data_IF_137696822746
#
_entry.id   IF_137696822746
#
_cell.length_a   1.000
_cell.length_b   1.000
_cell.length_c   1.000
_cell.angle_alpha   90.00
_cell.angle_beta   90.00
_cell.angle_gamma   90.00
#
_symmetry.space_group_name_H-M   'P 1'
#
loop_
_entity.id
_entity.type
_entity.pdbx_description
1 polymer ?
#
# COMPACT_ATOMS: atom_id res chain seq x y z
N UNK A 1 -15.83 -8.75 2.05
CA UNK A 1 -14.91 -7.27 1.32
C UNK A 1 -14.60 -5.95 1.79
N UNK A 2 -13.31 -5.43 1.62
CA UNK A 2 -12.95 -4.48 2.31
C UNK A 2 -13.54 -3.72 1.86
N UNK A 3 -14.15 -2.42 2.11
CA UNK A 3 -15.44 -1.55 1.22
C UNK A 3 -14.82 -0.23 1.61
N UNK A 4 -15.42 1.12 1.01
CA UNK A 4 -15.02 2.38 1.79
C UNK A 4 -15.63 2.27 2.71
N UNK A 5 -16.38 2.06 3.57
CA UNK A 5 -17.43 2.26 4.46
C UNK A 5 -16.45 1.49 5.91
N UNK A 6 -16.34 0.42 5.58
CA UNK A 6 -15.13 -0.27 6.49
C UNK A 6 -13.80 0.28 6.41
N UNK A 7 -13.21 1.62 5.50
CA UNK A 7 -11.97 1.93 5.92
C UNK A 7 -12.41 3.04 6.70
N UNK A 8 -13.45 4.26 6.59
CA UNK A 8 -13.95 4.87 7.57
C UNK A 8 -14.69 4.41 8.73
N UNK A 9 -14.82 3.24 8.77
CA UNK A 9 -14.66 2.61 10.37
C UNK A 9 -13.43 2.86 11.04
N UNK A 10 -12.63 2.20 10.24
CA UNK A 10 -10.91 2.23 11.12
C UNK A 10 -10.36 3.50 11.03
N UNK A 11 -10.20 4.74 10.28
CA UNK A 11 -9.95 6.03 10.12
C UNK A 11 -11.02 6.48 11.31
N UNK A 12 -12.11 6.26 11.79
CA UNK A 12 -13.12 7.10 12.86
C UNK A 12 -11.91 7.18 14.11
N UNK A 13 -12.26 8.14 13.95
CA UNK A 13 -11.36 8.44 15.45
C UNK A 13 -10.10 8.13 15.81
N UNK A 14 -9.55 8.64 14.56
CA UNK A 14 -7.83 8.65 14.46
C UNK A 14 -7.83 9.72 14.34
N UNK A 15 -6.42 10.56 14.97
CA UNK A 15 -5.76 11.94 14.68
C UNK A 15 -5.81 11.97 13.42
N UNK A 16 -5.55 13.18 12.38
CA UNK A 16 -5.27 13.37 11.22
C UNK A 16 -3.90 13.03 10.80
N UNK A 17 -3.06 12.46 9.64
CA UNK A 17 -1.95 12.19 9.92
C UNK A 17 -1.20 13.25 9.80
N UNK A 18 0.25 13.55 10.22
CA UNK A 18 0.98 14.68 9.88
C UNK A 18 1.18 15.23 8.66
N UNK A 19 1.72 16.08 8.77
CA UNK A 19 1.71 17.11 7.67
C UNK A 19 2.83 16.50 6.69
N UNK A 20 2.76 16.08 5.80
CA UNK A 20 3.82 15.55 4.59
C UNK A 20 3.61 13.92 4.23
N UNK A 21 2.60 13.32 5.87
CA UNK A 21 2.67 12.07 5.49
C UNK A 21 0.93 11.39 5.05
N UNK A 22 1.24 9.94 4.45
CA UNK A 22 0.10 9.45 3.95
C UNK A 22 -0.15 8.04 4.69
N UNK A 23 -1.44 8.21 4.97
CA UNK A 23 -2.20 7.56 5.63
C UNK A 23 -2.60 5.95 4.60
N UNK A 24 -2.10 4.79 5.12
CA UNK A 24 -1.86 3.57 4.66
C UNK A 24 -2.83 2.89 4.81
N UNK A 25 -3.74 1.84 4.46
CA UNK A 25 -4.61 0.84 5.41
C UNK A 25 -4.22 -0.28 4.86
N UNK A 26 -3.80 -1.57 5.11
CA UNK A 26 -3.42 -3.33 5.17
C UNK A 26 -4.68 -3.62 5.41
N UNK A 27 -5.04 -4.45 4.66
CA UNK A 27 -6.24 -5.29 4.43
C UNK A 27 -5.75 -6.48 4.05
N UNK A 28 -5.67 -7.73 5.20
CA UNK A 28 -5.69 -9.22 4.75
C UNK A 28 -6.76 -10.03 4.91
N UNK A 29 -7.40 -10.23 3.51
CA UNK A 29 -8.51 -10.91 4.00
C UNK A 29 -8.16 -12.51 4.81
N UNK A 30 -7.36 -12.90 4.45
CA UNK A 30 -7.23 -14.45 4.64
C UNK A 30 -6.83 -14.43 6.24
N UNK A 31 -6.25 -13.53 7.32
CA UNK A 31 -6.07 -13.48 8.51
C UNK A 31 -6.90 -12.27 9.09
N UNK A 32 -8.31 -12.30 8.47
CA UNK A 32 -9.20 -10.68 8.89
C UNK A 32 -8.73 -9.85 9.77
N UNK A 33 -7.62 -9.19 9.09
CA UNK A 33 -6.69 -8.36 9.78
C UNK A 33 -6.35 -6.95 9.18
N UNK A 34 -6.70 -5.90 9.54
CA UNK A 34 -5.88 -4.44 8.99
C UNK A 34 -5.25 -3.71 9.52
N UNK A 35 -4.32 -3.42 9.21
CA UNK A 35 -3.21 -2.12 9.58
C UNK A 35 -3.39 -0.87 9.37
N UNK A 36 -3.01 -0.06 10.31
CA UNK A 36 -3.24 1.67 10.21
C UNK A 36 -1.91 2.37 10.38
N UNK A 37 -1.06 2.98 9.33
CA UNK A 37 0.21 3.69 8.74
C UNK A 37 0.22 4.92 8.59
N UNK A 38 0.88 5.41 9.32
CA UNK A 38 0.92 6.75 9.20
C UNK A 38 2.82 6.79 8.14
N UNK A 39 2.69 7.26 6.85
CA UNK A 39 4.13 6.99 6.41
C UNK A 39 4.39 8.16 5.86
N UNK A 40 5.86 9.14 6.19
CA UNK A 40 6.20 10.38 5.38
C UNK A 40 6.29 9.82 3.83
N UNK A 41 5.68 10.97 3.03
CA UNK A 41 5.75 11.15 1.74
C UNK A 41 7.46 10.92 0.85
N UNK A 42 8.71 11.12 1.78
CA UNK A 42 9.41 11.68 1.42
C UNK A 42 10.39 10.11 1.62
N UNK A 43 10.52 9.40 2.62
CA UNK A 43 10.79 8.00 3.06
C UNK A 43 9.81 7.50 2.24
N UNK A 44 8.47 7.13 2.02
CA UNK A 44 7.61 6.48 0.73
C UNK A 44 8.78 6.33 -0.69
N UNK A 45 8.78 7.40 -1.36
CA UNK A 45 9.54 7.91 -2.48
C UNK A 45 10.99 7.22 -2.67
N UNK A 46 11.65 7.09 -1.71
CA UNK A 46 13.22 6.62 -1.44
C UNK A 46 12.86 5.09 -1.60
N UNK A 47 11.84 4.48 -0.45
CA UNK A 47 11.42 3.27 -0.31
C UNK A 47 11.51 2.27 -2.36
N UNK A 48 10.11 3.14 -2.60
CA UNK A 48 10.01 3.01 -3.69
C UNK A 48 10.82 2.63 -4.82
N UNK A 49 11.69 3.74 -4.87
CA UNK A 49 12.76 3.82 -5.63
C UNK A 49 14.02 2.66 -5.54
N UNK A 50 13.92 2.34 -4.11
CA UNK A 50 14.85 1.11 -3.77
C UNK A 50 13.80 0.00 -4.49
N UNK A 51 13.08 -0.20 -4.01
CA UNK A 51 12.23 -1.44 -4.71
C UNK A 51 12.23 -1.85 -5.96
N UNK A 52 11.90 -0.49 -6.70
CA UNK A 52 12.17 -0.71 -8.39
C UNK A 52 13.52 -0.98 -8.85
N UNK A 53 14.90 -0.93 -7.98
CA UNK A 53 15.71 -0.64 -8.44
C UNK A 53 16.45 -2.84 -8.55
N UNK A 54 15.79 -3.60 -7.20
CA UNK A 54 15.86 -4.27 -6.94
C UNK A 54 14.68 -6.00 -7.65
N UNK A 55 13.77 -5.20 -8.15
CA UNK A 55 12.90 -6.11 -8.75
C UNK A 55 13.44 -6.95 -9.92
N UNK A 56 13.63 -8.21 -9.79
CA UNK A 56 13.90 -8.67 -11.10
C UNK A 56 12.91 -8.45 -12.67
N UNK A 57 13.84 -8.84 -13.61
CA UNK A 57 13.11 -8.44 -14.90
C UNK A 57 11.35 -9.34 -15.40
N UNK A 58 11.44 -10.03 -14.67
CA UNK A 58 10.41 -11.22 -15.42
C UNK A 58 8.90 -10.89 -14.41
N UNK A 59 7.94 -10.92 -15.53
CA UNK A 59 6.66 -10.98 -14.90
C UNK A 59 6.19 -10.27 -13.90
N UNK A 60 6.66 -9.26 -13.99
CA UNK A 60 6.60 -8.22 -12.14
C UNK A 60 5.63 -8.60 -11.24
N UNK A 61 4.39 -8.09 -12.41
CA UNK A 61 2.59 -8.28 -11.35
C UNK A 61 2.49 -9.09 -10.88
N UNK A 62 2.99 -10.58 -11.10
CA UNK A 62 2.37 -11.81 -10.34
C UNK A 62 3.58 -12.02 -9.02
N UNK A 63 5.06 -11.82 -9.31
CA UNK A 63 6.12 -11.50 -8.24
C UNK A 63 5.96 -10.32 -7.11
N UNK A 64 4.79 -9.07 -7.54
CA UNK A 64 5.32 -8.35 -6.32
C UNK A 64 3.89 -8.49 -5.33
N UNK A 65 2.78 -9.04 -6.40
CA UNK A 65 1.32 -9.66 -5.19
C UNK A 65 2.46 -10.33 -4.71
N UNK A 66 2.82 -12.00 -5.24
CA UNK A 66 3.46 -12.83 -4.11
C UNK A 66 4.61 -12.11 -3.03
N UNK A 67 5.23 -11.22 -2.99
CA UNK A 67 6.12 -10.63 -2.24
C UNK A 67 5.34 -9.61 -1.10
N UNK A 68 4.01 -9.27 -1.50
CA UNK A 68 3.55 -8.61 -0.47
C UNK A 68 2.80 -9.94 0.62
N UNK A 69 2.37 -10.91 -0.10
CA UNK A 69 1.55 -11.83 0.70
C UNK A 69 2.85 -12.51 1.51
N UNK A 70 3.96 -12.46 1.14
CA UNK A 70 5.03 -13.55 2.01
C UNK A 70 5.44 -12.46 2.99
N UNK A 71 5.47 -10.98 2.73
CA UNK A 71 5.88 -9.81 3.98
C UNK A 71 4.94 -9.95 4.64
N UNK A 72 3.67 -10.03 4.54
CA UNK A 72 2.67 -10.03 5.31
C UNK A 72 2.57 -11.41 6.15
N UNK A 73 2.81 -12.23 5.54
CA UNK A 73 3.16 -13.36 6.51
C UNK A 73 3.95 -13.38 8.07
N UNK A 74 4.99 -12.69 6.92
CA UNK A 74 6.07 -12.50 8.17
C UNK A 74 5.56 -11.79 9.65
N UNK A 75 4.58 -10.68 9.03
CA UNK A 75 3.99 -10.07 10.51
C UNK A 75 4.29 -8.46 10.09
N UNK A 76 3.87 -7.72 11.18
CA UNK A 76 3.38 -6.13 11.12
C UNK A 76 5.01 -5.12 10.99
N UNK A 77 5.82 -6.07 11.06
CA UNK A 77 7.41 -5.36 10.89
C UNK A 77 7.76 -5.11 9.65
N UNK A 78 7.19 -6.07 8.51
CA UNK A 78 7.47 -5.63 7.23
C UNK A 78 6.02 -4.13 6.35
N UNK A 79 5.63 -3.97 7.31
CA UNK A 79 4.51 -2.77 6.73
C UNK A 79 5.33 -1.81 5.66
N UNK A 80 6.43 -1.18 5.99
CA UNK A 80 7.03 -0.18 5.12
C UNK A 80 7.48 -1.21 4.03
N UNK A 81 7.64 -2.54 3.99
CA UNK A 81 7.74 -2.50 2.04
C UNK A 81 6.67 -3.01 1.85
N UNK A 82 5.63 -3.97 2.36
CA UNK A 82 4.45 -3.88 1.93
C UNK A 82 4.07 -2.25 1.45
N UNK A 83 4.67 -0.94 1.72
CA UNK A 83 3.64 0.10 1.11
C UNK A 83 4.33 0.29 0.34
N UNK A 84 5.97 0.32 0.00
CA UNK A 84 6.85 0.64 -1.04
C UNK A 84 5.86 -0.45 -2.23
N UNK A 85 6.20 -1.72 -2.06
CA UNK A 85 5.41 -2.50 -3.17
C UNK A 85 4.21 -2.74 -3.62
N UNK A 86 2.96 -1.93 -2.93
CA UNK A 86 1.83 -1.58 -3.33
C UNK A 86 2.34 -0.55 -4.18
N UNK A 87 2.83 0.60 -3.63
CA UNK A 87 3.31 1.92 -4.65
C UNK A 87 3.83 1.30 -6.08
N UNK A 88 4.57 0.29 -6.16
CA UNK A 88 5.40 -0.23 -7.05
C UNK A 88 3.95 -0.69 -7.85
N UNK A 89 3.20 -1.09 -7.82
CA UNK A 89 1.85 -1.96 -8.37
C UNK A 89 1.27 -1.03 -8.93
N UNK A 90 0.91 -0.01 -8.33
CA UNK A 90 -0.02 1.54 -8.70
C UNK A 90 0.82 2.24 -9.66
N UNK A 91 2.55 1.96 -10.00
CA UNK A 91 3.04 2.91 -11.04
C UNK A 91 3.11 1.98 -12.17
N UNK A 92 3.21 0.33 -11.88
CA UNK A 92 2.85 -0.61 -13.18
C UNK A 92 1.72 0.01 -14.01
N UNK A 93 0.87 0.15 -13.10
CA UNK A 93 -0.61 0.57 -13.72
C UNK A 93 -0.85 1.34 -14.54
N UNK A 94 -0.31 2.55 -14.08
CA UNK A 94 -0.65 3.81 -14.43
C UNK A 94 0.58 4.05 -15.12
N UNK A 95 2.16 3.53 -15.49
CA UNK A 95 3.06 4.36 -16.18
C UNK A 95 3.93 5.57 -15.36
N UNK A 96 3.28 6.35 -14.80
CA UNK A 96 3.48 7.83 -14.14
C UNK A 96 3.65 7.56 -12.89
N UNK A 97 5.28 7.57 -12.23
CA UNK A 97 5.52 7.98 -11.00
C UNK A 97 4.75 9.06 -10.26
N UNK A 98 5.13 10.06 -10.81
CA UNK A 98 4.62 11.36 -10.00
C UNK A 98 3.26 11.44 -10.23
N UNK A 99 2.42 10.86 -11.44
CA UNK A 99 0.53 10.99 -10.95
C UNK A 99 0.75 9.75 -9.87
N UNK A 100 0.84 8.78 -9.56
CA UNK A 100 0.66 7.65 -8.38
C UNK A 100 1.16 8.70 -7.40
N UNK A 101 2.55 9.26 -6.84
CA UNK A 101 2.27 9.95 -5.39
C UNK A 101 2.04 11.30 -5.43
N UNK A 102 1.39 12.01 -6.65
CA UNK A 102 -0.01 12.85 -6.61
C UNK A 102 -1.05 12.22 -5.90
N UNK A 103 -1.38 10.70 -6.54
CA UNK A 103 -2.73 10.62 -5.75
C UNK A 103 -2.58 10.12 -4.53
N UNK A 104 -1.29 9.53 -4.18
CA UNK A 104 -1.36 9.12 -2.62
C UNK A 104 -1.18 10.07 -1.22
N UNK A 105 -0.39 11.46 -2.11
CA UNK A 105 -0.39 12.52 -1.41
C UNK A 105 -2.30 12.99 -1.22
N UNK A 106 -2.92 12.74 -1.96
CA UNK A 106 -4.64 13.21 -1.90
C UNK A 106 -5.81 12.54 -0.84
N UNK A 107 -4.86 11.30 -0.43
CA UNK A 107 -5.91 11.39 1.13
C UNK A 107 -5.48 9.70 1.79
N UNK A 108 -6.46 8.42 1.74
CA UNK A 108 -6.06 7.43 2.13
C UNK A 108 -5.75 6.61 1.40
N UNK A 109 -4.43 5.71 0.76
CA UNK A 109 -4.42 4.38 0.32
C UNK A 109 -4.57 2.83 0.86
N UNK A 110 -5.49 1.90 0.09
CA UNK A 110 -5.63 0.67 0.72
C UNK A 110 -5.06 -0.08 0.03
N UNK A 111 -4.45 -0.93 0.69
CA UNK A 111 -3.53 -2.56 0.02
C UNK A 111 -4.34 -3.60 0.45
N UNK A 112 -5.08 -4.12 -0.54
CA UNK A 112 -6.24 -5.11 0.01
C UNK A 112 -5.60 -6.63 -0.77
N UNK A 113 -5.24 -7.17 0.03
CA UNK A 113 -4.97 -8.37 -0.12
C UNK A 113 -5.44 -9.81 0.36
N UNK A 114 -5.72 -10.59 -0.67
CA UNK A 114 -7.05 -12.28 -0.62
C UNK A 114 -6.02 -13.08 -1.31
N UNK A 115 -6.71 -13.90 -1.46
CA UNK A 115 -6.18 -15.28 -1.93
C UNK A 115 -5.60 -15.39 -3.37
N UNK A 116 -5.99 -14.70 -4.14
CA UNK A 116 -6.76 -14.72 -5.81
C UNK A 116 -5.28 -13.06 -6.19
N UNK A 117 -5.53 -11.98 -5.42
CA UNK A 117 -5.17 -10.61 -6.29
C UNK A 117 -4.61 -9.95 -4.81
N UNK A 118 -3.65 -9.14 -5.19
CA UNK A 118 -3.52 -7.96 -4.86
C UNK A 118 -4.20 -6.55 -4.97
N UNK A 119 -4.48 -5.86 -4.52
CA UNK A 119 -5.57 -4.66 -5.32
C UNK A 119 -5.04 -2.97 -3.92
N UNK A 120 -4.42 -2.58 -4.94
CA UNK A 120 -3.91 -1.05 -4.60
C UNK A 120 -5.11 -0.02 -5.04
N UNK A 121 -5.53 0.69 -4.15
CA UNK A 121 -6.87 1.98 -4.53
C UNK A 121 -6.60 3.19 -3.60
N UNK A 122 -6.52 4.38 -3.95
CA UNK A 122 -7.33 5.57 -2.70
C UNK A 122 -8.67 5.16 -2.24
N UNK A 123 -8.94 5.14 -1.23
CA UNK A 123 -10.58 4.81 -0.11
C UNK A 123 -11.04 6.91 0.11
N UNK A 124 -12.03 6.71 -0.02
CA UNK A 124 -12.94 8.25 -0.19
C UNK A 124 -12.70 8.30 1.73
N UNK A 125 -11.99 8.80 2.48
CA UNK A 125 -11.98 9.29 3.49
C UNK A 125 -13.20 9.91 3.82
#
# INVERSE_FOLDING_TARGET
MFDDAAARRYLAGLAPAAPGSVRWLIYDQARQWVSVIDTELAALRRDCAHVLSTLPEEDPDASLAAAIREFLAEGADRAPHVIALSCVVLMQSTGDRDAVFAQVQSGVMATLVDAEAVVVRPVAA
#
